data_IF_359491395764
#
_entry.id   IF_359491395764
#
_cell.length_a   1.000
_cell.length_b   1.000
_cell.length_c   1.000
_cell.angle_alpha   90.00
_cell.angle_beta   90.00
_cell.angle_gamma   90.00
#
_symmetry.space_group_name_H-M   'P 1'
#
loop_
_entity.id
_entity.type
_entity.pdbx_description
1 polymer ?
#
# COMPACT_ATOMS: atom_id res chain seq x y z
N UNK A 1 11.58 13.77 6.93
CA UNK A 1 11.82 14.11 8.49
C UNK A 1 13.01 12.69 8.75
N UNK A 2 14.10 12.80 10.08
CA UNK A 2 15.27 12.18 10.30
C UNK A 2 14.41 11.63 11.57
N UNK A 3 14.42 10.18 11.48
CA UNK A 3 13.88 9.28 12.69
C UNK A 3 14.92 9.39 13.68
N UNK A 4 15.22 9.88 14.61
CA UNK A 4 16.10 9.87 16.17
C UNK A 4 15.95 8.06 16.64
N UNK A 5 15.44 7.66 17.24
CA UNK A 5 14.93 6.29 18.00
C UNK A 5 13.33 6.05 17.54
N UNK A 6 13.95 4.42 17.39
CA UNK A 6 12.01 3.65 17.57
C UNK A 6 12.70 2.95 18.78
N UNK A 7 11.62 2.95 19.65
CA UNK A 7 11.44 2.13 21.35
C UNK A 7 10.39 0.85 20.99
N UNK A 8 10.34 0.14 21.12
CA UNK A 8 9.32 -1.12 21.48
C UNK A 8 9.04 -1.65 22.65
N UNK A 9 7.81 -1.07 23.17
CA UNK A 9 7.23 -1.09 24.46
C UNK A 9 6.51 -2.09 24.62
N UNK A 10 6.45 -3.23 25.07
CA UNK A 10 5.77 -4.42 25.47
C UNK A 10 5.16 -4.28 27.02
N UNK A 11 3.33 -3.99 27.05
CA UNK A 11 2.77 -3.78 28.09
C UNK A 11 2.82 -5.31 28.94
N UNK A 12 2.07 -5.42 30.00
CA UNK A 12 1.66 -6.21 31.07
C UNK A 12 0.71 -7.36 30.41
N UNK A 13 -0.04 -6.08 29.83
CA UNK A 13 -1.93 -7.52 28.93
C UNK A 13 -0.95 -8.34 27.65
N UNK A 14 0.29 -8.09 27.53
CA UNK A 14 0.63 -8.50 26.03
C UNK A 14 0.43 -7.52 24.65
N UNK A 15 0.20 -6.48 25.16
CA UNK A 15 0.09 -4.89 23.90
C UNK A 15 1.59 -4.66 23.96
N UNK A 16 2.11 -4.79 22.61
CA UNK A 16 3.36 -3.92 22.17
C UNK A 16 3.21 -2.49 21.52
N UNK A 17 3.68 -1.90 21.89
CA UNK A 17 3.63 -0.02 21.35
C UNK A 17 5.01 -0.01 21.11
N UNK A 18 5.15 0.89 19.55
CA UNK A 18 5.90 1.59 19.25
C UNK A 18 5.90 2.70 19.23
N UNK A 19 7.05 3.47 19.40
CA UNK A 19 7.22 4.98 19.66
C UNK A 19 8.44 5.62 19.03
N UNK A 20 7.84 6.20 17.87
CA UNK A 20 9.19 6.79 17.26
C UNK A 20 9.45 8.25 17.32
N UNK A 21 10.80 8.61 17.90
CA UNK A 21 10.96 10.27 17.66
C UNK A 21 11.96 10.46 16.51
N UNK A 22 11.75 11.45 16.33
CA UNK A 22 12.40 12.60 15.34
C UNK A 22 13.07 13.13 15.90
N UNK A 23 14.44 13.77 15.21
CA UNK A 23 15.36 14.89 15.50
C UNK A 23 14.76 16.16 16.13
N UNK A 24 13.23 16.35 15.92
CA UNK A 24 12.85 17.73 16.42
C UNK A 24 11.84 17.53 17.85
N UNK A 25 12.16 15.81 18.18
CA UNK A 25 11.54 15.82 19.69
C UNK A 25 9.80 15.05 19.62
N UNK A 26 9.33 15.45 18.41
CA UNK A 26 8.01 14.86 18.18
C UNK A 26 7.78 13.38 18.44
N UNK A 27 6.99 13.05 19.11
CA UNK A 27 6.82 11.34 19.35
C UNK A 27 5.64 10.71 18.40
N UNK A 28 5.49 9.62 17.81
CA UNK A 28 4.23 8.84 16.89
C UNK A 28 4.21 8.10 17.37
N UNK A 29 3.22 7.22 17.93
CA UNK A 29 2.46 6.07 18.40
C UNK A 29 2.24 5.16 17.75
N UNK A 30 2.12 3.71 17.35
CA UNK A 30 1.96 2.94 17.23
C UNK A 30 1.49 1.42 17.75
N UNK A 31 0.28 0.74 17.83
CA UNK A 31 0.51 -0.36 18.25
C UNK A 31 0.25 -1.50 17.24
N UNK A 32 0.02 -1.13 15.93
CA UNK A 32 0.39 -1.72 14.28
C UNK A 32 2.05 -2.98 14.57
N UNK A 33 2.04 -3.85 14.92
CA UNK A 33 3.24 -4.59 14.85
C UNK A 33 3.35 -4.26 13.34
N UNK A 34 3.01 -4.32 12.40
CA UNK A 34 3.46 -3.91 10.75
C UNK A 34 4.34 -2.95 10.87
N UNK A 35 3.55 -2.18 11.30
CA UNK A 35 4.24 -0.28 11.00
C UNK A 35 5.75 -0.03 11.95
N UNK A 36 5.23 -0.86 13.63
CA UNK A 36 6.42 -0.76 14.13
C UNK A 36 7.63 -1.08 13.82
N UNK A 37 7.62 -2.60 13.27
CA UNK A 37 8.32 -3.44 12.59
C UNK A 37 9.62 -2.41 11.59
N UNK A 38 8.20 -1.99 11.10
CA UNK A 38 8.81 -1.03 9.82
C UNK A 38 9.56 0.17 10.01
N UNK A 39 8.96 1.00 10.93
CA UNK A 39 9.69 2.10 12.08
C UNK A 39 11.30 1.80 12.18
N UNK A 40 11.40 0.69 13.19
CA UNK A 40 12.46 0.15 13.42
C UNK A 40 13.60 0.00 12.11
N UNK A 41 13.56 -0.09 10.85
CA UNK A 41 14.27 -0.23 9.93
C UNK A 41 14.41 1.25 9.09
N UNK A 42 13.67 2.19 9.65
CA UNK A 42 14.29 3.59 9.27
C UNK A 42 15.13 4.02 10.60
N UNK A 43 15.50 3.66 11.23
CA UNK A 43 16.25 4.15 12.70
C UNK A 43 17.49 4.94 12.46
N UNK A 44 18.20 5.97 12.54
CA UNK A 44 18.68 7.13 12.24
C UNK A 44 18.80 7.28 10.73
N UNK A 45 17.84 7.19 9.50
CA UNK A 45 18.00 7.15 8.48
C UNK A 45 16.53 8.30 8.31
N UNK A 46 16.72 8.87 6.83
CA UNK A 46 15.28 9.98 6.53
C UNK A 46 13.80 8.98 6.38
N UNK A 47 12.91 8.99 6.64
CA UNK A 47 11.56 8.67 6.17
C UNK A 47 10.68 9.44 5.82
N UNK A 48 9.40 9.51 5.55
CA UNK A 48 8.06 10.20 5.04
C UNK A 48 7.71 9.07 5.63
N UNK A 49 6.57 9.70 7.08
CA UNK A 49 5.62 9.41 7.78
C UNK A 49 4.12 9.94 7.09
N UNK A 50 3.11 9.07 7.27
CA UNK A 50 1.95 9.59 8.00
C UNK A 50 1.39 9.40 8.77
N UNK A 51 0.81 10.41 9.79
CA UNK A 51 0.12 10.24 10.96
C UNK A 51 -1.29 11.02 10.81
N UNK A 52 -2.40 10.29 12.20
CA UNK A 52 -3.71 11.45 12.77
C UNK A 52 -3.34 11.63 14.06
N UNK A 53 -3.98 12.47 13.95
CA UNK A 53 -4.29 13.21 15.65
C UNK A 53 -5.06 12.76 16.45
N UNK A 54 -5.16 12.19 18.26
CA UNK A 54 -6.35 12.26 18.32
C UNK A 54 -6.60 12.77 19.64
N UNK A 55 -7.49 13.05 19.99
CA UNK A 55 -7.71 14.25 21.20
C UNK A 55 -8.56 13.34 22.41
N UNK A 56 -7.76 12.50 23.25
CA UNK A 56 -8.74 12.11 23.98
C UNK A 56 -8.81 12.79 25.71
N UNK A 57 -9.33 12.90 26.59
CA UNK A 57 -9.49 13.39 27.73
C UNK A 57 -8.23 14.89 27.99
N UNK A 58 -8.21 15.46 26.75
CA UNK A 58 -7.38 16.63 27.25
C UNK A 58 -6.24 16.50 26.54
N UNK A 59 -5.80 15.48 26.23
CA UNK A 59 -4.26 15.16 25.36
C UNK A 59 -4.43 14.84 23.96
N UNK A 60 -3.78 14.89 23.23
CA UNK A 60 -3.94 15.05 21.79
C UNK A 60 -2.63 13.81 21.65
N UNK A 61 -2.71 12.95 21.32
CA UNK A 61 -2.37 11.81 21.10
C UNK A 61 -2.02 11.71 19.46
N UNK A 62 -0.32 11.44 19.14
CA UNK A 62 -0.24 11.47 17.72
C UNK A 62 0.17 9.62 17.31
N UNK A 63 -0.61 9.43 16.02
CA UNK A 63 -0.39 7.92 15.79
C UNK A 63 0.18 8.00 14.55
N UNK A 64 0.98 7.29 14.50
CA UNK A 64 1.60 6.67 13.31
C UNK A 64 0.82 5.23 12.26
N UNK A 65 0.47 5.85 10.89
CA UNK A 65 -0.09 5.14 9.95
C UNK A 65 0.62 4.32 9.13
N UNK A 66 1.50 5.24 8.61
CA UNK A 66 2.89 4.73 7.89
C UNK A 66 3.97 5.26 7.94
N UNK A 67 4.83 4.81 7.65
CA UNK A 67 6.42 4.86 7.32
C UNK A 67 7.51 4.40 6.12
N UNK A 68 7.69 5.31 5.39
CA UNK A 68 8.55 5.01 4.64
C UNK A 68 10.23 5.66 3.92
N UNK A 69 10.43 5.24 2.85
CA UNK A 69 11.97 6.26 2.62
C UNK A 69 11.18 7.47 2.03
N UNK A 70 12.39 8.70 2.53
CA UNK A 70 12.30 9.85 2.28
C UNK A 70 12.28 9.76 0.66
N UNK A 71 11.43 10.44 -0.15
CA UNK A 71 11.30 10.89 -1.67
C UNK A 71 12.68 11.80 -1.47
N UNK A 72 13.73 11.39 -2.51
CA UNK A 72 14.63 11.63 -2.91
C UNK A 72 13.69 12.72 -4.12
N UNK A 73 14.52 13.90 -3.81
CA UNK A 73 13.98 15.13 -4.78
C UNK A 73 14.34 14.32 -5.86
N UNK A 74 13.52 14.22 -6.56
CA UNK A 74 13.46 14.42 -8.10
C UNK A 74 14.23 15.08 -8.61
N UNK A 75 15.59 14.93 -9.23
CA UNK A 75 16.49 15.51 -9.41
C UNK A 75 16.46 15.83 -10.95
N UNK A 76 16.33 17.07 -11.49
CA UNK A 76 16.14 17.32 -13.06
C UNK A 76 16.42 15.82 -14.10
N UNK A 77 15.75 16.14 -14.72
CA UNK A 77 15.98 14.66 -15.60
C UNK A 77 17.20 14.51 -16.01
N UNK A 78 18.05 13.72 -15.39
CA UNK A 78 18.73 13.01 -16.46
C UNK A 78 18.82 13.13 -17.98
N UNK A 79 18.72 13.67 -19.07
CA UNK A 79 18.61 13.43 -20.17
C UNK A 79 19.87 12.58 -20.79
N UNK A 80 19.80 11.25 -19.88
CA UNK A 80 21.14 9.82 -20.10
C UNK A 80 19.95 8.98 -20.01
N UNK A 81 18.84 9.06 -19.37
CA UNK A 81 17.95 7.36 -19.51
C UNK A 81 17.66 7.38 -20.93
N UNK A 82 18.09 6.50 -21.69
CA UNK A 82 17.34 5.98 -22.63
C UNK A 82 16.11 5.25 -22.52
N UNK A 83 15.27 6.06 -23.63
CA UNK A 83 13.56 6.34 -23.19
C UNK A 83 13.12 4.86 -23.00
N UNK A 84 13.18 4.54 -22.25
CA UNK A 84 11.98 3.08 -21.68
C UNK A 84 10.72 3.21 -22.57
N UNK A 85 10.34 2.22 -23.37
CA UNK A 85 9.10 2.55 -24.20
C UNK A 85 7.86 3.16 -23.05
N UNK A 86 7.37 4.11 -23.69
CA UNK A 86 6.03 4.28 -22.75
C UNK A 86 4.96 3.05 -22.56
N UNK A 87 4.90 1.95 -23.21
CA UNK A 87 3.80 1.13 -23.19
C UNK A 87 4.69 0.33 -21.51
N UNK A 88 6.11 0.20 -20.94
CA UNK A 88 6.14 -0.33 -19.84
C UNK A 88 5.52 0.50 -18.91
N UNK A 89 5.48 1.75 -18.76
CA UNK A 89 5.07 2.58 -18.04
C UNK A 89 3.26 3.16 -17.62
N UNK A 90 2.56 2.40 -18.87
CA UNK A 90 0.81 1.88 -18.85
C UNK A 90 0.80 0.89 -17.98
N UNK A 91 1.23 -0.52 -18.15
CA UNK A 91 0.77 -1.28 -17.49
C UNK A 91 0.93 -0.85 -15.51
N UNK A 92 2.47 -0.15 -16.00
CA UNK A 92 2.58 -0.20 -13.66
C UNK A 92 1.88 1.06 -13.45
N UNK A 93 1.11 2.11 -14.56
CA UNK A 93 0.11 2.75 -13.76
C UNK A 93 -1.27 2.03 -13.60
N UNK A 94 -1.93 1.10 -14.77
CA UNK A 94 -2.66 0.56 -14.84
C UNK A 94 -2.81 -0.47 -12.97
N UNK A 95 -1.67 -0.93 -12.33
CA UNK A 95 -1.33 -1.77 -11.86
C UNK A 95 -1.41 -0.75 -10.46
N UNK A 96 -0.90 0.49 -10.27
CA UNK A 96 -1.25 1.45 -9.56
C UNK A 96 -2.35 2.06 -8.93
N UNK A 97 -3.20 1.71 -10.13
CA UNK A 97 -4.82 2.22 -10.25
C UNK A 97 -5.78 1.07 -9.62
N UNK A 98 -5.54 0.05 -9.67
CA UNK A 98 -6.31 -0.95 -9.19
C UNK A 98 -6.02 -1.38 -7.74
N UNK A 99 -6.27 -0.95 -6.45
CA UNK A 99 -6.92 -0.79 -5.50
C UNK A 99 -8.46 -0.85 -5.23
N UNK A 100 -9.05 -0.45 -6.29
CA UNK A 100 -10.49 -0.46 -6.53
C UNK A 100 -11.33 -1.63 -7.07
N UNK A 101 -10.95 -2.13 -7.95
CA UNK A 101 -11.12 -3.39 -8.68
C UNK A 101 -11.35 -4.82 -7.99
N UNK A 102 -10.75 -5.00 -7.06
CA UNK A 102 -10.94 -6.52 -6.91
C UNK A 102 -10.88 -6.36 -5.04
N UNK A 103 -12.17 -6.42 -4.43
CA UNK A 103 -12.89 -6.45 -3.27
C UNK A 103 -11.75 -7.32 -1.95
N UNK A 104 -11.10 -6.46 -1.58
CA UNK A 104 -10.71 -7.46 -0.33
C UNK A 104 -10.32 -8.38 0.19
N UNK A 105 -8.67 -8.85 0.00
CA UNK A 105 -8.00 -9.82 0.78
C UNK A 105 -6.90 -10.05 -0.21
N UNK A 106 -5.76 -9.17 -0.02
CA UNK A 106 -4.38 -10.16 -0.27
C UNK A 106 -4.21 -11.25 0.26
N UNK A 107 -4.45 -12.64 -0.33
CA UNK A 107 -4.69 -13.76 0.17
C UNK A 107 -3.56 -14.21 1.19
N UNK A 108 -3.60 -14.46 2.11
CA UNK A 108 -2.84 -15.03 3.32
C UNK A 108 -2.00 -15.94 3.02
N UNK A 109 -1.75 -16.81 2.09
CA UNK A 109 -1.38 -17.85 1.72
C UNK A 109 -1.27 -17.81 0.19
N UNK A 110 -0.46 -18.21 -0.95
CA UNK A 110 -0.80 -18.26 -2.56
C UNK A 110 -1.58 -19.58 -2.87
N UNK A 111 -2.38 -19.01 -3.38
CA UNK A 111 -3.19 -20.07 -3.97
C UNK A 111 -2.54 -21.16 -5.00
N UNK A 112 -2.77 -22.25 -5.34
CA UNK A 112 -2.84 -23.38 -6.50
C UNK A 112 -3.18 -22.13 -7.67
N UNK A 113 -2.38 -22.54 -9.23
CA UNK A 113 -3.10 -22.01 -9.64
C UNK A 113 -4.12 -23.00 -10.07
N UNK A 114 -4.33 -24.14 -10.48
CA UNK A 114 -5.24 -25.08 -10.52
C UNK A 114 -6.59 -24.74 -9.80
N UNK A 115 -6.71 -24.27 -8.49
CA UNK A 115 -7.50 -24.16 -7.43
C UNK A 115 -8.17 -22.32 -7.92
N UNK A 116 -7.18 -21.27 -8.26
CA UNK A 116 -7.06 -20.53 -8.88
C UNK A 116 -8.18 -20.15 -10.06
N UNK A 117 -7.74 -21.03 -11.13
CA UNK A 117 -8.61 -21.19 -12.30
C UNK A 117 -10.05 -22.35 -11.99
N UNK A 118 -10.20 -22.70 -11.30
CA UNK A 118 -11.62 -23.26 -11.05
C UNK A 118 -12.55 -22.23 -9.91
N UNK A 119 -11.97 -21.30 -9.28
CA UNK A 119 -12.45 -20.28 -8.90
C UNK A 119 -13.31 -19.27 -9.83
N UNK A 120 -11.91 -18.97 -10.69
CA UNK A 120 -12.42 -17.56 -11.98
C UNK A 120 -13.21 -18.53 -12.61
N UNK A 121 -13.50 -19.49 -12.93
CA UNK A 121 -14.61 -20.43 -14.18
C UNK A 121 -15.80 -19.41 -14.06
N UNK A 122 -16.52 -20.15 -12.83
CA UNK A 122 -18.04 -18.56 -13.22
C UNK A 122 -18.11 -17.54 -14.34
N UNK A 123 -16.82 -16.83 -13.83
CA UNK A 123 -16.65 -15.20 -13.93
C UNK A 123 -16.60 -15.60 -15.98
N UNK A 124 -15.46 -16.42 -15.81
CA UNK A 124 -15.24 -16.59 -17.50
C UNK A 124 -16.54 -17.01 -18.38
N UNK A 125 -17.56 -17.56 -17.90
CA UNK A 125 -18.55 -17.93 -18.21
C UNK A 125 -19.86 -16.79 -18.83
N UNK A 126 -19.72 -16.06 -17.59
CA UNK A 126 -20.55 -14.65 -17.68
C UNK A 126 -20.16 -13.89 -18.37
N UNK A 127 -18.54 -13.64 -18.89
CA UNK A 127 -18.16 -12.76 -19.74
C UNK A 127 -17.85 -13.20 -20.77
N UNK A 128 -18.07 -14.29 -21.31
CA UNK A 128 -18.21 -15.06 -22.83
C UNK A 128 -19.25 -15.17 -23.00
N UNK A 129 -20.51 -15.11 -22.01
CA UNK A 129 -21.85 -15.29 -22.55
C UNK A 129 -22.39 -13.68 -22.94
N UNK A 130 -21.54 -12.61 -22.03
CA UNK A 130 -22.42 -11.14 -22.21
C UNK A 130 -21.24 -10.63 -23.16
N UNK A 131 -19.95 -11.22 -23.75
CA UNK A 131 -19.42 -11.40 -25.13
C UNK A 131 -20.11 -11.91 -26.65
N UNK A 132 -20.83 -12.56 -26.21
CA UNK A 132 -21.31 -13.33 -27.37
C UNK A 132 -22.92 -12.47 -27.45
N UNK A 133 -23.45 -12.52 -26.58
CA UNK A 133 -24.69 -11.43 -26.18
C UNK A 133 -24.49 -10.01 -27.40
N UNK A 134 -23.15 -9.33 -26.59
CA UNK A 134 -23.23 -7.87 -27.32
C UNK A 134 -22.99 -8.30 -29.26
N UNK A 135 -21.87 -9.01 -29.23
CA UNK A 135 -21.57 -9.95 -30.67
C UNK A 135 -23.08 -9.32 -31.39
N UNK A 136 -24.19 -10.29 -30.77
CA UNK A 136 -25.12 -10.10 -31.75
C UNK A 136 -26.54 -9.19 -31.68
N UNK A 137 -26.12 -8.06 -30.95
CA UNK A 137 -26.78 -7.14 -31.01
C UNK A 137 -26.14 -6.19 -31.96
N UNK A 138 -24.77 -6.17 -32.06
CA UNK A 138 -24.48 -5.34 -33.08
C UNK A 138 -24.60 -5.92 -34.82
N UNK A 139 -25.45 -7.28 -34.82
CA UNK A 139 -25.69 -7.35 -35.91
C UNK A 139 -27.09 -7.58 -36.52
N UNK A 140 -27.34 -6.55 -36.18
CA UNK A 140 -29.06 -6.05 -36.35
C UNK A 140 -28.72 -4.98 -37.58
N UNK A 141 -29.45 -5.74 -38.95
CA UNK A 141 -29.85 -4.70 -40.30
C UNK A 141 -30.39 -3.61 -40.27
N UNK A 142 -29.99 -2.03 -40.30
CA UNK A 142 -30.74 -1.11 -40.51
C UNK A 142 -31.93 -1.40 -41.69
#
# INVERSE_FOLDING_TARGET
MRVREVEELSGRSGTTRYVLRDDEGREYTTFRERIGREAMRFRSKQARIEFHEEERRGFQNVYLDAIGPAQEPAGEPDRTREAQPADESAWDTAVEAAPWIIGTREPEEAVPPEELYERLHPFKELVADDIRRAGAEDDEPS
#
